data_IF_588259475401
#
_entry.id   IF_588259475401
#
_cell.length_a   1.000
_cell.length_b   1.000
_cell.length_c   1.000
_cell.angle_alpha   90.00
_cell.angle_beta   90.00
_cell.angle_gamma   90.00
#
_symmetry.space_group_name_H-M   'P 1'
#
loop_
_entity.id
_entity.type
_entity.pdbx_description
1 polymer ?
#
# COMPACT_ATOMS: atom_id res chain seq x y z
N UNK A 1 11.08 -0.77 16.08
CA UNK A 1 9.92 0.15 15.93
C UNK A 1 8.83 -0.56 15.11
N UNK A 2 8.10 0.06 14.63
CA UNK A 2 6.66 -0.54 13.61
C UNK A 2 7.04 -0.89 12.40
N UNK A 3 7.95 -1.31 11.32
CA UNK A 3 8.10 -1.67 9.99
C UNK A 3 7.25 -2.63 10.15
N UNK A 4 6.91 -3.13 8.95
CA UNK A 4 6.61 -4.06 8.11
C UNK A 4 7.59 -5.62 8.04
N UNK A 5 7.62 -6.42 8.91
CA UNK A 5 8.48 -7.76 8.89
C UNK A 5 8.06 -8.74 9.44
N UNK A 6 7.44 -9.60 8.36
CA UNK A 6 7.06 -11.02 8.16
C UNK A 6 7.10 -12.07 9.04
N UNK A 7 8.62 -11.93 9.19
CA UNK A 7 8.72 -12.95 10.64
C UNK A 7 8.31 -12.61 11.90
N UNK A 8 8.23 -11.16 12.09
CA UNK A 8 8.03 -10.68 13.51
C UNK A 8 6.17 -11.29 13.26
N UNK A 9 5.63 -11.05 12.19
CA UNK A 9 4.45 -10.61 12.09
C UNK A 9 3.63 -12.24 12.43
N UNK A 10 4.37 -13.14 12.06
CA UNK A 10 4.06 -14.67 12.13
C UNK A 10 4.69 -15.26 13.39
N UNK A 11 6.11 -15.30 13.43
CA UNK A 11 5.99 -15.95 14.71
C UNK A 11 6.14 -15.33 16.26
N UNK A 12 5.99 -14.15 15.85
CA UNK A 12 5.87 -13.56 17.02
C UNK A 12 4.55 -12.67 17.15
N UNK A 13 3.64 -13.10 16.39
CA UNK A 13 2.73 -12.42 16.66
C UNK A 13 2.59 -10.59 16.62
N UNK A 14 3.26 -10.00 16.16
CA UNK A 14 2.89 -8.47 15.91
C UNK A 14 2.30 -8.13 14.83
N UNK A 15 1.20 -8.63 14.69
CA UNK A 15 0.25 -8.31 13.49
C UNK A 15 -0.38 -6.88 13.44
N UNK A 16 -0.67 -6.30 14.80
CA UNK A 16 -0.40 -4.71 14.32
C UNK A 16 0.84 -3.86 13.87
N UNK A 17 2.47 -4.45 13.20
CA UNK A 17 2.91 -4.20 12.39
C UNK A 17 2.34 -3.57 10.85
N UNK A 18 1.25 -4.66 10.54
CA UNK A 18 0.58 -4.91 9.22
C UNK A 18 -0.37 -3.61 8.96
N UNK A 19 -0.28 -2.83 10.27
CA UNK A 19 -1.22 -1.43 10.46
C UNK A 19 0.00 -0.16 10.96
N UNK A 20 0.96 -0.20 11.24
CA UNK A 20 1.60 0.99 11.87
C UNK A 20 2.86 0.90 10.51
N UNK A 21 3.42 0.29 9.67
CA UNK A 21 4.02 0.31 8.76
C UNK A 21 3.98 1.50 7.75
N UNK A 22 2.07 1.85 7.94
CA UNK A 22 1.60 3.06 7.20
C UNK A 22 2.30 4.51 7.59
N UNK A 23 3.07 4.57 8.88
CA UNK A 23 3.61 5.90 9.72
C UNK A 23 5.04 6.01 9.50
N UNK A 24 5.50 4.54 8.89
CA UNK A 24 6.95 4.64 8.99
C UNK A 24 7.39 4.76 7.52
N UNK A 25 8.84 5.76 7.28
CA UNK A 25 9.31 6.29 5.95
C UNK A 25 10.23 5.89 6.10
N UNK A 26 11.27 5.76 4.92
CA UNK A 26 12.75 4.94 4.76
C UNK A 26 13.73 6.06 4.74
N UNK A 27 12.79 7.60 4.31
CA UNK A 27 13.97 8.72 3.95
C UNK A 27 12.96 9.74 3.88
N UNK A 28 14.09 11.08 3.49
CA UNK A 28 13.33 12.15 3.68
C UNK A 28 12.96 12.75 2.06
N UNK A 29 12.95 12.27 1.00
CA UNK A 29 12.48 12.21 -0.42
C UNK A 29 10.93 11.36 -0.43
N UNK A 30 11.04 10.35 0.62
CA UNK A 30 9.97 9.37 0.18
C UNK A 30 8.96 9.87 1.23
N UNK A 31 9.34 10.36 2.61
CA UNK A 31 8.11 11.22 3.08
C UNK A 31 7.83 12.38 2.58
N UNK A 32 8.60 13.23 2.14
CA UNK A 32 8.06 14.28 1.58
C UNK A 32 7.02 13.88 0.05
N UNK A 33 7.43 13.24 -0.83
CA UNK A 33 6.82 12.21 -1.81
C UNK A 33 5.56 11.69 -1.28
N UNK A 34 5.35 11.20 -0.34
CA UNK A 34 4.08 10.70 0.22
C UNK A 34 2.90 11.80 0.75
N UNK A 35 3.55 12.79 1.62
CA UNK A 35 2.95 13.63 2.46
C UNK A 35 2.59 14.89 1.10
N UNK A 36 2.92 15.05 0.00
CA UNK A 36 2.52 15.90 -1.25
C UNK A 36 1.45 14.77 -2.00
N UNK A 37 1.54 13.66 -2.12
CA UNK A 37 0.74 13.32 -2.57
C UNK A 37 -0.11 12.55 -2.00
N UNK A 38 -0.16 12.78 -0.48
CA UNK A 38 -1.71 12.59 0.60
C UNK A 38 -2.15 14.11 0.56
N UNK A 39 -1.45 15.32 0.44
CA UNK A 39 -2.29 16.53 1.04
C UNK A 39 -3.13 16.57 -0.50
N UNK A 40 -2.59 17.01 -2.09
CA UNK A 40 -3.16 16.62 -3.20
C UNK A 40 -4.17 15.61 -3.35
N UNK A 41 -4.60 14.85 -3.22
CA UNK A 41 -5.41 13.64 -3.48
C UNK A 41 -6.16 13.29 -2.27
N UNK A 42 -5.59 13.35 -0.91
CA UNK A 42 -6.38 12.96 0.32
C UNK A 42 -7.70 14.41 0.82
N UNK A 43 -6.87 15.48 0.29
CA UNK A 43 -7.45 16.57 0.71
C UNK A 43 -8.99 16.76 -0.14
N UNK A 44 -8.46 16.62 -1.53
CA UNK A 44 -9.71 16.25 -2.44
C UNK A 44 -10.65 15.32 -2.52
N UNK A 45 -10.59 14.00 -2.08
CA UNK A 45 -10.96 13.53 -1.35
C UNK A 45 -11.90 13.83 -0.07
N UNK A 46 -11.00 14.42 0.99
CA UNK A 46 -11.57 14.43 2.00
C UNK A 46 -13.05 15.74 2.26
N UNK A 47 -12.48 16.80 0.94
CA UNK A 47 -13.71 17.95 0.90
C UNK A 47 -14.92 17.05 -0.06
N UNK A 48 -14.69 15.80 -0.50
CA UNK A 48 -15.55 16.17 -1.89
C UNK A 48 -16.72 14.51 -0.88
N UNK A 49 -15.86 13.73 0.19
CA UNK A 49 -16.82 12.40 0.41
C UNK A 49 -16.35 12.38 2.28
N UNK A 50 -15.92 13.66 2.95
CA UNK A 50 -15.40 13.30 4.36
C UNK A 50 -14.54 12.96 4.52
N UNK A 51 -13.97 13.19 5.94
CA UNK A 51 -12.74 12.62 6.74
C UNK A 51 -13.11 11.62 7.49
N UNK A 52 -13.85 11.27 7.40
CA UNK A 52 -14.21 9.91 7.95
C UNK A 52 -13.84 8.52 7.16
N UNK A 53 -14.29 9.10 5.94
CA UNK A 53 -14.44 7.70 5.18
C UNK A 53 -13.16 7.97 4.20
N UNK A 54 -12.62 8.84 4.03
CA UNK A 54 -11.39 9.12 3.50
C UNK A 54 -10.26 8.19 4.50
N UNK A 55 -10.72 8.57 5.66
CA UNK A 55 -9.38 8.22 6.72
C UNK A 55 -9.57 6.80 6.86
N UNK A 56 -10.99 6.20 6.99
CA UNK A 56 -11.22 4.73 6.42
C UNK A 56 -10.31 4.00 5.50
N UNK A 57 -11.16 4.31 3.97
CA UNK A 57 -10.28 3.86 2.99
C UNK A 57 -8.87 3.64 3.02
N UNK A 58 -8.52 4.84 3.59
CA UNK A 58 -6.90 4.94 3.65
C UNK A 58 -6.40 3.57 4.52
N UNK A 59 -6.63 3.78 5.16
CA UNK A 59 -6.40 2.97 6.57
C UNK A 59 -6.51 1.64 6.31
N UNK A 60 -7.55 1.33 5.30
CA UNK A 60 -7.98 -0.70 5.10
C UNK A 60 -7.48 -0.72 4.12
N UNK A 61 -7.35 0.60 3.07
CA UNK A 61 -6.19 -0.12 1.77
C UNK A 61 -4.67 -0.18 2.33
N UNK A 62 -4.11 0.81 3.02
CA UNK A 62 -3.27 0.40 3.53
C UNK A 62 -2.74 -0.74 4.06
N UNK A 63 -3.71 -1.20 4.97
CA UNK A 63 -4.22 -2.88 5.14
C UNK A 63 -3.63 -3.65 4.28
N UNK A 64 -4.63 -3.68 3.45
CA UNK A 64 -4.59 -4.66 2.24
C UNK A 64 -3.41 -4.37 1.35
N UNK A 65 -2.60 -3.27 1.10
CA UNK A 65 -1.21 -3.31 0.64
C UNK A 65 -0.31 -4.24 1.90
N UNK A 66 -0.13 -3.80 2.96
CA UNK A 66 0.73 -4.76 3.83
C UNK A 66 0.36 -5.95 4.11
N UNK A 67 -0.60 -6.44 3.87
CA UNK A 67 -1.14 -7.91 3.72
C UNK A 67 -0.47 -8.50 2.13
N UNK A 68 -0.49 -7.75 1.04
CA UNK A 68 -0.04 -8.43 -0.19
C UNK A 68 1.65 -7.93 -0.34
N UNK A 69 1.94 -7.38 0.49
CA UNK A 69 3.68 -7.32 0.65
C UNK A 69 3.85 -8.21 1.40
N UNK A 70 3.47 -8.48 2.55
CA UNK A 70 3.99 -9.72 3.17
C UNK A 70 3.76 -11.03 2.87
N UNK A 71 2.94 -10.92 2.20
CA UNK A 71 2.73 -12.55 1.19
C UNK A 71 3.47 -13.02 0.00
N UNK A 72 3.86 -11.67 -0.34
CA UNK A 72 5.16 -11.84 -1.71
C UNK A 72 6.73 -11.63 -1.21
N UNK A 73 6.46 -10.86 -0.53
CA UNK A 73 8.25 -10.12 0.33
C UNK A 73 8.42 -10.77 1.78
N UNK A 74 8.74 -11.65 1.69
CA UNK A 74 9.41 -12.27 3.22
C UNK A 74 10.69 -12.18 4.02
N UNK A 75 11.32 -11.22 2.71
CA UNK A 75 12.76 -10.75 3.17
C UNK A 75 13.15 -9.77 3.38
N UNK A 76 12.51 -8.50 2.95
CA UNK A 76 12.55 -7.16 2.87
C UNK A 76 11.34 -6.75 4.06
N UNK A 77 11.83 -5.60 4.37
CA UNK A 77 11.38 -4.70 5.54
C UNK A 77 10.64 -3.63 4.68
N UNK A 78 9.22 -3.49 5.08
CA UNK A 78 8.20 -2.29 3.86
C UNK A 78 7.86 -1.41 5.29
N UNK A 79 8.43 -0.33 4.38
CA UNK A 79 7.49 1.08 5.47
C UNK A 79 7.29 1.94 4.02
N UNK A 80 5.87 2.98 4.80
CA UNK A 80 5.63 3.75 4.08
C UNK A 80 3.90 3.54 3.57
N UNK A 81 3.23 5.16 3.57
CA UNK A 81 2.15 5.35 3.14
C UNK A 81 1.28 4.99 1.82
N UNK A 82 2.61 4.78 1.10
CA UNK A 82 2.02 4.52 -0.37
C UNK A 82 1.33 3.51 -0.87
N UNK A 83 1.00 2.08 0.26
CA UNK A 83 0.17 1.15 -0.64
C UNK A 83 -1.51 2.04 -0.33
N UNK A 84 -0.96 2.62 0.63
CA UNK A 84 -2.70 3.63 1.39
C UNK A 84 -2.88 4.75 0.35
N UNK A 85 -1.97 5.25 -0.31
CA UNK A 85 -2.17 6.29 -1.48
C UNK A 85 -2.67 5.62 -2.87
N UNK A 86 -2.14 4.77 -3.24
CA UNK A 86 -2.56 3.99 -4.31
C UNK A 86 -3.92 3.09 -3.97
N UNK A 87 -4.51 3.24 -2.55
CA UNK A 87 -5.79 2.99 -2.43
C UNK A 87 -6.34 3.88 -2.67
N UNK A 88 -6.05 5.30 -2.49
CA UNK A 88 -7.16 6.48 -2.77
C UNK A 88 -6.92 6.71 -4.05
N UNK A 89 -6.00 6.59 -4.74
CA UNK A 89 -6.09 6.48 -6.95
C UNK A 89 -6.61 5.33 -6.98
N UNK A 90 -7.19 4.67 -6.31
CA UNK A 90 -7.90 3.15 -6.89
C UNK A 90 -9.58 3.64 -6.53
N UNK A 91 -9.27 4.25 -5.51
CA UNK A 91 -10.86 5.17 -4.99
C UNK A 91 -11.80 5.59 -6.10
N UNK A 92 -10.36 6.60 -6.78
CA UNK A 92 -10.62 7.57 -7.66
C UNK A 92 -11.09 6.72 -8.96
N UNK A 93 -10.59 5.87 -9.02
CA UNK A 93 -10.80 5.19 -10.32
C UNK A 93 -12.35 4.54 -10.21
N UNK A 94 -12.74 3.92 -8.83
CA UNK A 94 -13.95 3.55 -9.06
C UNK A 94 -15.00 4.57 -8.90
N UNK A 95 -14.78 5.59 -8.64
CA UNK A 95 -15.32 6.78 -8.57
C UNK A 95 -15.77 7.43 -9.76
N UNK A 96 -14.77 7.66 -10.72
CA UNK A 96 -15.16 7.76 -11.69
C UNK A 96 -15.87 7.54 -12.55
N UNK A 97 -15.75 5.47 -12.58
CA UNK A 97 -16.81 4.35 -12.89
C UNK A 97 -18.38 4.39 -12.62
N UNK A 98 -18.07 4.54 -11.38
CA UNK A 98 -19.82 4.64 -11.05
C UNK A 98 -20.15 5.77 -11.72
N UNK A 99 -19.65 7.48 -11.32
CA UNK A 99 -20.18 8.14 -11.94
C UNK A 99 -19.87 8.88 -13.61
N UNK A 100 -19.55 8.06 -14.04
CA UNK A 100 -19.01 8.18 -15.47
C UNK A 100 -20.13 9.00 -16.38
N UNK A 101 -21.15 9.31 -16.03
CA UNK A 101 -22.12 10.27 -16.64
C UNK A 101 -22.06 11.64 -16.71
N UNK A 102 -21.73 11.60 -15.05
CA UNK A 102 -21.58 13.18 -14.91
C UNK A 102 -20.09 14.40 -15.45
N UNK A 103 -18.82 13.62 -15.62
CA UNK A 103 -17.56 13.50 -16.48
C UNK A 103 -17.78 13.99 -17.54
N UNK A 104 -17.56 15.88 -18.16
CA UNK A 104 -17.67 16.24 -18.98
C UNK A 104 -16.54 15.32 -19.80
N UNK A 105 -15.52 15.13 -19.55
CA UNK A 105 -13.89 14.91 -20.43
C UNK A 105 -13.79 13.46 -19.52
N UNK A 106 -14.57 12.32 -19.87
CA UNK A 106 -14.11 11.35 -18.73
C UNK A 106 -13.24 10.59 -19.59
N UNK A 107 -13.03 10.71 -20.95
CA UNK A 107 -12.05 9.76 -21.33
C UNK A 107 -10.64 10.19 -20.86
N UNK A 108 -10.50 11.59 -21.23
CA UNK A 108 -9.50 12.58 -20.62
C UNK A 108 -8.99 12.04 -19.35
N UNK A 109 -10.07 12.08 -18.40
CA UNK A 109 -9.55 12.39 -16.53
C UNK A 109 -9.21 10.28 -16.66
N UNK A 110 -9.93 9.54 -17.11
CA UNK A 110 -9.94 8.20 -16.94
C UNK A 110 -8.42 7.68 -17.31
N UNK A 111 -7.98 8.47 -18.60
CA UNK A 111 -6.58 7.92 -19.28
C UNK A 111 -5.29 8.93 -18.71
N UNK A 112 -5.38 9.89 -17.97
CA UNK A 112 -4.81 10.29 -17.15
C UNK A 112 -4.42 9.50 -15.61
N UNK A 113 -5.81 9.25 -14.90
CA UNK A 113 -5.69 8.37 -13.91
C UNK A 113 -5.19 7.43 -14.23
N UNK A 114 -5.34 6.49 -14.78
CA UNK A 114 -4.60 5.50 -15.51
C UNK A 114 -3.25 5.63 -15.83
N UNK A 115 -2.99 6.86 -16.81
CA UNK A 115 -1.14 7.02 -16.88
C UNK A 115 -0.48 6.96 -15.80
N UNK A 116 -0.93 8.27 -14.30
CA UNK A 116 -0.74 8.08 -13.29
C UNK A 116 -0.20 6.59 -13.07
N UNK A 117 -1.56 6.25 -12.38
CA UNK A 117 -1.14 4.64 -12.16
C UNK A 117 -0.03 3.90 -12.27
N UNK A 118 -0.06 4.03 -13.68
CA UNK A 118 0.84 3.14 -14.54
C UNK A 118 2.42 3.52 -14.23
N UNK A 119 2.58 4.65 -14.35
CA UNK A 119 4.15 5.69 -13.77
C UNK A 119 4.04 5.17 -12.41
N UNK A 120 3.62 5.43 -11.83
CA UNK A 120 3.40 5.23 -10.36
C UNK A 120 4.07 3.38 -10.37
N UNK A 121 3.77 2.62 -10.81
CA UNK A 121 3.43 1.07 -10.73
C UNK A 121 5.41 1.04 -11.23
N UNK A 122 5.23 1.62 -12.44
CA UNK A 122 6.81 1.15 -13.30
C UNK A 122 8.19 2.07 -12.27
N UNK A 123 7.38 3.21 -11.68
CA UNK A 123 8.73 3.32 -10.72
C UNK A 123 9.14 2.76 -9.48
N UNK A 124 7.66 1.97 -9.42
CA UNK A 124 8.14 0.84 -8.14
C UNK A 124 8.78 -0.42 -8.73
N UNK A 125 9.14 -0.38 -9.81
CA UNK A 125 10.33 -1.50 -10.00
C UNK A 125 11.79 -1.49 -10.06
N UNK A 126 11.46 -0.03 -9.29
CA UNK A 126 13.17 0.39 -9.04
C UNK A 126 13.21 -0.41 -7.51
N UNK A 127 14.72 -0.35 -6.97
CA UNK A 127 15.00 -1.27 -5.91
C UNK A 127 14.48 -0.30 -4.46
N UNK A 128 14.34 -1.02 -3.69
CA UNK A 128 13.62 -0.48 -2.08
C UNK A 128 11.93 -0.04 -2.35
N UNK A 129 11.83 -0.25 -3.48
CA UNK A 129 9.98 0.20 -3.81
C UNK A 129 9.37 -1.07 -3.15
N UNK A 130 8.45 -0.91 -2.56
CA UNK A 130 7.31 -2.32 -2.55
C UNK A 130 6.32 -2.24 -3.07
N UNK A 131 5.94 -3.02 -4.62
CA UNK A 131 4.95 -2.53 -5.86
C UNK A 131 3.91 -3.57 -5.50
N UNK A 132 4.19 -4.65 -4.33
CA UNK A 132 2.82 -5.60 -4.43
C UNK A 132 1.97 -4.64 -2.76
N UNK A 133 2.77 -3.92 -2.31
CA UNK A 133 2.02 -3.21 -1.25
C UNK A 133 1.57 -1.83 -1.76
N UNK A 134 1.95 -1.53 -3.26
CA UNK A 134 1.00 -0.64 -3.97
C UNK A 134 -0.10 -0.96 -5.15
N UNK A 135 -0.03 -2.51 -5.19
CA UNK A 135 -1.00 -3.36 -6.15
C UNK A 135 -1.84 -3.42 -4.86
N UNK A 136 -1.67 -3.86 -3.78
CA UNK A 136 -2.52 -4.67 -2.82
C UNK A 136 -3.38 -3.55 -2.57
N UNK A 137 -2.58 -2.55 -2.37
CA UNK A 137 -3.53 -1.23 -1.84
C UNK A 137 -4.22 -0.25 -3.29
N UNK A 138 -4.33 -0.34 -4.19
CA UNK A 138 -5.14 -0.17 -5.22
C UNK A 138 -5.67 -0.64 -5.47
N UNK A 139 -5.87 -2.23 -5.03
CA UNK A 139 -7.33 -3.39 -5.58
C UNK A 139 -7.86 -3.10 -4.44
N UNK A 140 -7.17 -2.91 -3.05
CA UNK A 140 -8.15 -2.32 -2.05
C UNK A 140 -9.10 -1.48 -2.31
N UNK A 141 -8.58 -0.36 -2.23
CA UNK A 141 -8.82 0.78 -2.27
C UNK A 141 -9.75 1.34 -3.61
N UNK A 142 -9.56 0.53 -4.77
CA UNK A 142 -10.61 0.35 -5.84
C UNK A 142 -12.27 -0.34 -5.16
N UNK A 143 -11.83 -1.52 -4.61
CA UNK A 143 -12.74 -2.07 -4.08
C UNK A 143 -13.54 -1.22 -2.98
N UNK A 144 -12.91 -0.85 -2.29
CA UNK A 144 -13.58 0.35 -1.04
C UNK A 144 -14.17 1.47 -1.57
N UNK A 145 -13.82 1.79 -2.87
CA UNK A 145 -14.34 3.02 -3.52
C UNK A 145 -15.77 3.40 -3.76
N UNK A 146 -16.51 1.83 -4.57
CA UNK A 146 -17.51 1.20 -5.00
C UNK A 146 -18.05 1.30 -3.43
N UNK A 147 -17.49 1.27 -2.32
CA UNK A 147 -18.15 0.71 -0.70
C UNK A 147 -18.48 2.47 -0.04
N UNK A 148 -17.78 3.16 -0.29
CA UNK A 148 -17.69 4.15 0.82
C UNK A 148 -17.93 5.57 -0.08
N UNK A 149 -17.60 5.90 -1.47
CA UNK A 149 -17.89 6.84 -2.27
C UNK A 149 -18.91 6.83 -3.13
N UNK A 150 -19.88 6.20 -2.52
CA UNK A 150 -20.94 5.96 -3.50
C UNK A 150 -21.90 7.31 -3.47
N UNK A 151 -22.04 7.77 -4.42
CA UNK A 151 -22.83 8.79 -4.95
C UNK A 151 -24.55 8.58 -5.17
N UNK A 152 -25.53 9.18 -4.53
CA UNK A 152 -26.59 9.40 -4.30
C UNK A 152 -27.39 10.01 -5.78
N UNK A 153 -27.78 9.66 -7.03
CA UNK A 153 -28.08 10.05 -7.81
C UNK A 153 -29.47 11.26 -7.36
N UNK A 154 -29.64 12.68 -7.58
CA UNK A 154 -30.69 12.87 -7.24
C UNK A 154 -31.83 12.83 -8.37
N UNK A 155 -32.75 12.56 -8.61
CA UNK A 155 -34.01 12.67 -8.93
C UNK A 155 -34.29 14.00 -8.99
N UNK A 156 -34.06 15.11 -9.98
CA UNK A 156 -35.29 16.05 -10.45
C UNK A 156 -36.22 15.91 -10.38
N UNK A 157 -37.39 15.77 -9.61
CA UNK A 157 -38.80 16.02 -9.64
C UNK A 157 -38.82 17.05 -10.15
N UNK A 158 -39.99 17.04 -11.72
CA UNK A 158 -40.08 17.76 -12.36
C UNK A 158 -41.00 19.32 -11.29
N UNK A 159 -40.63 20.22 -11.12
CA UNK A 159 -41.46 20.91 -10.36
C UNK A 159 -42.57 21.73 -11.02
N UNK A 160 -42.68 21.45 -12.10
CA UNK A 160 -43.79 22.34 -12.84
C UNK A 160 -45.20 21.83 -12.37
N UNK A 161 -45.40 20.74 -11.56
CA UNK A 161 -46.85 20.80 -10.92
C UNK A 161 -46.87 20.39 -9.39
N UNK A 162 -45.79 21.27 -8.54
CA UNK A 162 -45.50 20.80 -7.22
C UNK A 162 -46.81 22.35 -6.57
N UNK A 163 -47.47 21.94 -6.27
CA UNK A 163 -48.63 22.86 -5.55
C UNK A 163 -47.90 23.49 -4.24
N UNK A 164 -47.89 24.91 -4.49
CA UNK A 164 -47.15 25.93 -3.50
C UNK A 164 -47.63 24.84 -1.84
N UNK A 165 -46.39 24.30 -1.72
CA UNK A 165 -46.44 23.90 -0.13
C UNK A 165 -46.19 22.67 0.07
N UNK A 166 -45.62 22.15 -0.52
CA UNK A 166 -45.08 20.78 -0.55
C UNK A 166 -43.36 20.82 -0.82
N UNK A 167 -42.97 20.79 0.14
CA UNK A 167 -41.42 20.69 -0.16
C UNK A 167 -40.94 19.16 -0.60
N UNK A 168 -40.37 18.97 -1.74
CA UNK A 168 -39.69 18.29 -2.47
C UNK A 168 -38.78 17.80 -1.77
N UNK A 169 -38.95 16.66 -0.72
CA UNK A 169 -38.02 15.81 0.16
C UNK A 169 -37.27 14.49 -1.39
N UNK A 170 -36.64 15.27 -2.23
CA UNK A 170 -35.82 14.81 -3.18
C UNK A 170 -35.06 13.38 -2.68
N UNK A 171 -36.25 12.43 -2.25
CA UNK A 171 -35.33 11.07 -2.16
C UNK A 171 -33.66 10.59 -2.69
N UNK A 172 -33.39 10.24 -2.41
CA UNK A 172 -31.74 9.78 -2.54
C UNK A 172 -32.19 8.44 -3.37
N UNK A 173 -32.17 8.14 -4.62
CA UNK A 173 -32.26 6.97 -5.46
C UNK A 173 -30.82 6.46 -5.73
N UNK A 174 -30.23 5.27 -4.97
CA UNK A 174 -29.33 4.72 -5.59
C UNK A 174 -29.75 3.83 -6.97
N UNK A 175 -29.12 3.95 -8.10
CA UNK A 175 -29.45 3.08 -8.77
C UNK A 175 -28.95 1.54 -8.79
N UNK A 176 -29.66 0.61 -9.93
CA UNK A 176 -29.52 -0.75 -9.34
C UNK A 176 -28.23 -1.09 -9.32
N UNK A 177 -27.39 -0.85 -10.25
CA UNK A 177 -25.93 -1.28 -10.73
C UNK A 177 -25.08 -0.80 -9.48
N UNK A 178 -25.10 0.52 -8.97
CA UNK A 178 -24.55 1.01 -8.11
C UNK A 178 -24.75 0.32 -6.73
N UNK A 179 -25.74 -0.34 -6.43
CA UNK A 179 -26.19 -1.55 -5.72
C UNK A 179 -25.76 -2.75 -5.24
N UNK A 180 -25.97 -2.98 -6.67
CA UNK A 180 -24.90 -4.72 -7.36
C UNK A 180 -23.34 -4.32 -7.30
N UNK A 181 -22.88 -3.20 -7.15
CA UNK A 181 -21.55 -2.78 -7.30
C UNK A 181 -21.35 -2.74 -5.64
N UNK A 182 -21.64 -2.26 -5.08
CA UNK A 182 -21.49 -1.52 -3.50
C UNK A 182 -21.58 -3.62 -2.82
N UNK A 183 -22.30 -4.22 -2.79
CA UNK A 183 -22.81 -5.59 -2.65
C UNK A 183 -21.71 -6.43 -2.85
N UNK A 184 -21.10 -6.28 -4.12
CA UNK A 184 -19.86 -7.40 -4.60
C UNK A 184 -18.39 -6.66 -4.32
N UNK A 185 -18.48 -5.18 -4.21
CA UNK A 185 -17.12 -5.27 -3.79
C UNK A 185 -17.19 -5.40 -2.34
N UNK A 186 -18.03 -4.97 -1.75
CA UNK A 186 -17.76 -5.55 0.28
C UNK A 186 -17.78 -7.11 0.08
N UNK A 187 -18.25 -7.93 -0.30
CA UNK A 187 -17.93 -9.23 -0.11
C UNK A 187 -16.89 -9.43 -0.75
N UNK A 188 -16.20 -9.09 -1.54
CA UNK A 188 -14.68 -9.14 -2.28
C UNK A 188 -13.78 -9.07 -1.22
N UNK A 189 -14.11 -7.44 -0.66
CA UNK A 189 -13.49 -7.21 0.41
C UNK A 189 -13.14 -7.89 1.51
N UNK A 190 -14.18 -8.47 2.13
CA UNK A 190 -13.89 -9.23 3.36
C UNK A 190 -13.75 -10.31 3.00
N UNK A 191 -13.86 -11.22 2.02
CA UNK A 191 -13.22 -12.13 1.95
C UNK A 191 -11.45 -12.47 1.10
N UNK A 192 -11.46 -11.69 0.59
CA UNK A 192 -10.30 -11.10 -0.38
C UNK A 192 -9.30 -10.62 1.08
N UNK A 193 -9.42 -9.77 1.87
CA UNK A 193 -8.53 -9.81 3.57
C UNK A 193 -8.52 -10.74 4.55
N UNK A 194 -9.62 -11.14 4.93
CA UNK A 194 -9.52 -12.56 5.79
C UNK A 194 -8.54 -13.61 4.85
N UNK A 195 -9.30 -13.79 3.30
CA UNK A 195 -8.20 -15.00 3.13
C UNK A 195 -6.83 -14.76 2.67
N UNK A 196 -6.07 -13.19 2.43
CA UNK A 196 -4.90 -13.12 2.97
C UNK A 196 -4.82 -12.80 4.35
N UNK A 197 -5.07 -12.33 5.26
CA UNK A 197 -4.76 -12.21 6.65
C UNK A 197 -4.54 -13.77 6.80
N UNK A 198 -5.10 -14.79 6.34
CA UNK A 198 -5.35 -16.13 7.20
C UNK A 198 -4.31 -16.93 6.33
N UNK A 199 -3.95 -16.42 5.14
CA UNK A 199 -2.69 -17.00 4.00
C UNK A 199 -1.67 -16.74 5.00
N UNK A 200 -1.41 -15.33 5.67
CA UNK A 200 -0.15 -14.87 5.69
C UNK A 200 -0.15 -15.39 7.43
N UNK A 201 -0.85 -15.75 7.86
CA UNK A 201 -0.80 -16.21 9.80
C UNK A 201 -0.43 -17.67 9.36
N UNK A 202 -1.04 -18.45 8.33
CA UNK A 202 -0.45 -19.78 8.24
C UNK A 202 1.26 -19.64 7.74
N UNK A 203 1.90 -18.63 7.21
CA UNK A 203 3.34 -18.73 7.21
C UNK A 203 3.45 -19.21 5.40
N UNK A 204 2.50 -19.05 4.90
CA UNK A 204 2.35 -19.31 3.00
C UNK A 204 2.98 -18.11 2.51
N UNK A 205 4.49 -18.64 1.63
CA UNK A 205 4.97 -17.98 0.55
C UNK A 205 4.06 -18.14 -0.98
N UNK A 206 3.85 -16.85 -1.31
CA UNK A 206 3.12 -16.41 -2.52
C UNK A 206 3.67 -16.57 -3.54
N UNK A 207 5.20 -15.94 -3.08
CA UNK A 207 6.25 -15.93 -4.30
C UNK A 207 6.47 -17.40 -4.66
N UNK A 208 6.88 -18.13 -3.94
CA UNK A 208 6.91 -19.43 -4.28
C UNK A 208 6.43 -20.44 -5.42
N UNK A 209 5.06 -19.66 -5.55
CA UNK A 209 4.00 -20.13 -6.54
C UNK A 209 4.14 -19.36 -7.92
N UNK A 210 4.82 -18.25 -7.69
CA UNK A 210 4.88 -17.61 -8.83
C UNK A 210 6.14 -17.29 -9.04
N UNK A 211 7.13 -17.76 -10.73
CA UNK A 211 8.51 -17.76 -10.86
C UNK A 211 8.92 -16.18 -11.80
N UNK A 212 7.64 -15.56 -11.45
CA UNK A 212 7.89 -13.89 -12.16
C UNK A 212 7.35 -12.63 -11.29
N UNK A 213 7.05 -12.92 -10.11
CA UNK A 213 6.49 -12.24 -9.24
C UNK A 213 7.55 -11.16 -8.96
N UNK A 214 8.82 -11.92 -8.54
CA UNK A 214 9.87 -10.96 -7.95
C UNK A 214 10.01 -9.58 -8.71
N UNK A 215 9.64 -10.03 -10.06
CA UNK A 215 10.38 -8.92 -11.15
C UNK A 215 9.22 -7.52 -11.19
N UNK A 216 7.84 -7.51 -10.27
CA UNK A 216 6.85 -6.82 -9.92
C UNK A 216 7.54 -5.98 -9.14
N UNK A 217 8.27 -5.90 -8.09
CA UNK A 217 9.10 -5.29 -7.10
C UNK A 217 10.79 -5.07 -7.63
N UNK A 218 11.44 -5.27 -8.64
CA UNK A 218 12.66 -5.09 -8.67
C UNK A 218 12.84 -5.91 -10.03
N UNK A 219 13.25 -5.08 -11.14
CA UNK A 219 13.67 -5.83 -12.47
C UNK A 219 15.20 -5.47 -12.22
N UNK A 220 16.44 -6.50 -12.62
CA UNK A 220 17.77 -5.86 -12.07
C UNK A 220 18.31 -5.51 -13.84
N UNK A 221 18.71 -4.65 -13.36
CA UNK A 221 19.80 -3.65 -14.73
C UNK A 221 21.26 -3.63 -14.58
N UNK A 222 21.89 -2.74 -15.94
CA UNK A 222 23.33 -2.33 -15.52
C UNK A 222 23.57 -1.38 -14.58
N UNK A 223 22.54 -0.85 -14.15
CA UNK A 223 23.04 0.27 -13.10
C UNK A 223 22.22 -0.15 -11.27
N UNK A 224 21.42 -1.56 -11.51
CA UNK A 224 21.00 -1.46 -9.90
C UNK A 224 21.15 -2.95 -10.42
N UNK A 225 20.87 -3.75 -8.49
CA UNK A 225 21.10 -4.92 -8.68
C UNK A 225 19.69 -5.24 -7.66
N UNK A 226 18.91 -5.98 -7.91
CA UNK A 226 17.92 -6.39 -7.02
C UNK A 226 18.13 -7.68 -5.81
N UNK A 227 19.56 -8.11 -5.72
CA UNK A 227 19.85 -9.16 -4.86
C UNK A 227 19.64 -7.98 -3.72
N UNK A 228 18.35 -8.89 -2.28
CA UNK A 228 18.91 -8.26 -1.10
C UNK A 228 19.27 -9.53 -0.99
N UNK A 229 20.66 -10.70 -1.00
CA UNK A 229 21.27 -11.47 -0.22
C UNK A 229 21.56 -10.90 1.28
N UNK A 230 20.77 -11.91 2.01
CA UNK A 230 21.40 -11.52 3.67
C UNK A 230 22.44 -11.43 3.57
N UNK A 231 22.65 -10.15 4.09
CA UNK A 231 24.29 -9.41 4.41
C UNK A 231 24.84 -11.02 5.59
N UNK A 232 25.84 -11.47 4.66
CA UNK A 232 26.41 -12.72 5.38
C UNK A 232 27.81 -11.62 5.78
N UNK A 233 27.74 -11.66 7.30
CA UNK A 233 29.10 -11.04 7.07
C UNK A 233 29.89 -12.00 8.61
N UNK A 234 31.30 -12.35 7.90
CA UNK A 234 32.09 -12.83 9.09
C UNK A 234 33.18 -11.73 9.78
N UNK A 235 32.77 -11.64 11.25
CA UNK A 235 33.08 -11.39 12.23
C UNK A 235 34.34 -12.15 12.39
N UNK A 236 35.14 -11.25 13.16
CA UNK A 236 36.39 -11.33 14.04
C UNK A 236 36.71 -10.38 15.41
N UNK A 237 36.20 -10.82 16.32
CA UNK A 237 36.62 -9.88 17.57
C UNK A 237 37.97 -10.19 18.21
N UNK A 238 38.66 -9.07 18.89
CA UNK A 238 39.59 -8.87 19.32
C UNK A 238 39.44 -7.97 20.65
N UNK A 239 39.22 -8.29 21.66
CA UNK A 239 38.83 -7.84 22.97
C UNK A 239 37.38 -6.81 22.66
N UNK A 240 37.62 -5.36 23.07
CA UNK A 240 36.53 -4.53 22.41
C UNK A 240 36.14 -3.96 20.97
N UNK A 241 37.19 -4.36 20.49
CA UNK A 241 36.84 -4.33 19.17
C UNK A 241 36.23 -5.59 17.83
N UNK A 242 35.02 -5.09 17.70
CA UNK A 242 34.56 -6.36 16.35
C UNK A 242 34.91 -5.80 14.91
N UNK A 243 35.81 -6.56 14.52
CA UNK A 243 35.71 -6.38 12.75
C UNK A 243 34.86 -6.93 12.17
N UNK A 244 33.67 -6.46 11.40
CA UNK A 244 32.70 -6.97 10.93
C UNK A 244 32.82 -7.05 8.92
N UNK A 245 32.98 -7.74 8.68
CA UNK A 245 33.24 -7.82 6.88
C UNK A 245 32.04 -8.53 6.45
N UNK A 246 31.70 -7.40 5.12
CA UNK A 246 30.40 -8.04 4.33
C UNK A 246 31.07 -9.22 3.32
N UNK A 247 30.31 -10.51 3.07
CA UNK A 247 30.80 -11.65 2.10
C UNK A 247 30.14 -11.20 0.97
N UNK A 248 29.24 -10.72 0.85
CA UNK A 248 28.58 -10.36 -0.48
C UNK A 248 29.50 -8.71 -1.19
N UNK A 249 30.44 -7.87 -0.78
CA UNK A 249 30.66 -6.55 -1.07
C UNK A 249 32.35 -6.62 -0.69
N UNK A 250 32.60 -7.65 -0.10
CA UNK A 250 34.29 -7.48 0.29
C UNK A 250 33.84 -5.95 1.50
N UNK A 251 33.40 -5.11 2.23
CA UNK A 251 33.59 -4.05 2.91
C UNK A 251 33.69 -4.52 4.14
N UNK A 252 34.87 -4.15 5.01
CA UNK A 252 35.00 -4.55 6.47
C UNK A 252 34.95 -2.84 7.40
N UNK A 253 34.39 -3.18 8.31
CA UNK A 253 34.46 -1.59 9.44
C UNK A 253 34.53 -2.44 10.53
N UNK A 254 35.54 -1.40 11.46
CA UNK A 254 35.74 -1.73 12.36
C UNK A 254 34.84 -1.29 13.58
N UNK A 255 34.42 -2.13 14.89
CA UNK A 255 33.27 -1.11 16.11
C UNK A 255 33.86 -1.37 17.12
N UNK A 256 33.49 -0.65 18.11
CA UNK A 256 34.13 -0.25 19.15
C UNK A 256 32.91 -1.12 19.96
N UNK A 257 33.05 -2.16 20.24
CA UNK A 257 31.55 -2.89 21.24
C UNK A 257 32.18 -3.72 22.02
N UNK A 258 31.67 -3.45 23.68
CA UNK A 258 31.71 -4.58 24.92
C UNK A 258 30.61 -5.59 24.66
N UNK A 259 30.87 -6.87 24.38
CA UNK A 259 29.82 -8.08 24.21
C UNK A 259 28.86 -7.75 23.33
N UNK A 260 28.92 -7.66 22.48
CA UNK A 260 27.88 -7.50 21.46
C UNK A 260 26.40 -8.66 21.12
N UNK A 261 25.41 -8.23 21.35
CA UNK A 261 24.52 -9.71 21.06
C UNK A 261 24.25 -9.82 19.58
N UNK A 262 23.80 -10.73 19.01
CA UNK A 262 23.39 -11.51 17.78
C UNK A 262 22.56 -10.77 16.79
N UNK A 263 21.77 -9.81 17.52
CA UNK A 263 21.15 -8.32 16.97
C UNK A 263 21.68 -7.60 16.50
N UNK A 264 22.64 -7.38 17.50
CA UNK A 264 23.44 -5.88 17.25
C UNK A 264 24.43 -6.29 16.21
N UNK A 265 24.75 -7.49 16.14
CA UNK A 265 25.70 -7.99 15.09
C UNK A 265 25.22 -7.97 13.48
N UNK A 266 24.07 -8.42 13.54
CA UNK A 266 22.94 -8.14 12.45
C UNK A 266 22.70 -7.20 11.70
N UNK A 267 22.46 -6.53 13.01
CA UNK A 267 22.45 -4.75 12.44
C UNK A 267 23.51 -4.48 11.46
N UNK A 268 24.42 -4.16 12.28
CA UNK A 268 25.85 -3.75 11.60
C UNK A 268 25.93 -4.33 10.35
N UNK A 269 26.08 -5.94 10.51
CA UNK A 269 26.06 -5.75 9.32
C UNK A 269 24.92 -6.02 8.27
N UNK A 270 24.18 -5.65 8.19
CA UNK A 270 23.12 -5.19 7.22
C UNK A 270 23.48 -3.22 7.02
N UNK A 271 24.21 -2.94 7.74
CA UNK A 271 24.01 -1.45 7.75
C UNK A 271 25.67 -1.46 6.70
N UNK A 272 26.30 -2.45 6.98
CA UNK A 272 27.94 -2.29 6.24
C UNK A 272 27.70 -3.12 4.87
N UNK A 273 26.79 -4.23 5.07
CA UNK A 273 26.32 -5.04 3.31
C UNK A 273 25.29 -4.18 2.52
N UNK A 274 24.89 -2.54 2.94
CA UNK A 274 23.48 -2.09 2.06
C UNK A 274 24.90 -0.85 1.03
#
# INVERSE_FOLDING_TARGET
>A
MGALDVSKVVDKHQGWRLITCNWLHGGVFHILANMLSLLVIGIRLEQEFGFIRVGLLYIISGFGGSLLSALFIQSNISVGASGALFGLLGSMLSELITNWTIYTNKIAAFLTLVVIIAINLAVGILPHVDNFAHIGGFISGFLLGFVFLIRPQFGWVEQRYALSGYSALSRRKFKTYQCILWIVSLVLVIVGLTLSLVMLLRGVDANDHCSWCHYLSCVPTSRWSCRTEPAFCSTTQDGNQLNVTCSSNGKSNLYILSNPSSSQIQSLCTELCS
#
